data_IF_767747252133
#
_entry.id   IF_767747252133
#
_cell.length_a   1.000
_cell.length_b   1.000
_cell.length_c   1.000
_cell.angle_alpha   90.00
_cell.angle_beta   90.00
_cell.angle_gamma   90.00
#
_symmetry.space_group_name_H-M   'P 1'
#
loop_
_entity.id
_entity.type
_entity.pdbx_description
1 polymer ?
#
# COMPACT_ATOMS: atom_id res chain seq x y z
N UNK A 1 -4.93 -12.81 0.44
CA UNK A 1 -4.16 -12.37 1.27
C UNK A 1 -3.02 -11.70 1.82
N UNK A 2 -2.60 -10.91 1.38
CA UNK A 2 -1.86 -9.44 1.83
C UNK A 2 -2.91 -9.08 2.76
N UNK A 3 -3.99 -9.09 2.47
CA UNK A 3 -5.11 -8.00 3.52
C UNK A 3 -5.30 -8.40 4.39
N UNK A 4 -5.18 -9.91 4.68
CA UNK A 4 -5.13 -10.97 6.06
C UNK A 4 -3.64 -10.10 6.85
N UNK A 5 -2.94 -10.69 5.87
CA UNK A 5 -1.21 -10.45 6.91
C UNK A 5 -1.38 -8.61 7.71
N UNK A 6 -1.65 -8.08 6.00
CA UNK A 6 -1.90 -6.37 7.48
C UNK A 6 -2.78 -6.49 8.29
N UNK A 7 -4.05 -6.92 8.29
CA UNK A 7 -5.02 -6.87 9.51
C UNK A 7 -4.12 -7.40 10.69
N UNK A 8 -3.56 -8.62 10.59
CA UNK A 8 -2.82 -9.91 11.30
C UNK A 8 -1.62 -8.54 12.12
N UNK A 9 -0.68 -7.82 11.13
CA UNK A 9 0.33 -7.12 11.66
C UNK A 9 0.10 -5.64 12.69
N UNK A 10 -1.28 -5.02 11.98
CA UNK A 10 -2.03 -4.08 12.76
C UNK A 10 -2.60 -4.20 14.10
N UNK A 11 -3.38 -5.59 14.19
CA UNK A 11 -3.93 -6.01 15.47
C UNK A 11 -2.55 -6.39 16.65
N UNK A 12 -1.59 -6.99 15.85
CA UNK A 12 -0.34 -7.48 16.86
C UNK A 12 0.35 -6.06 17.21
N UNK A 13 0.53 -5.15 16.13
CA UNK A 13 1.16 -4.01 16.36
C UNK A 13 0.43 -3.43 17.46
N UNK A 14 -0.94 -2.89 17.63
CA UNK A 14 -1.81 -2.66 18.77
C UNK A 14 -1.06 -3.03 19.79
N UNK A 15 -1.36 -4.58 20.28
CA UNK A 15 -1.05 -5.18 21.01
C UNK A 15 0.06 -5.29 21.57
N UNK A 16 0.99 -4.82 20.82
CA UNK A 16 2.28 -4.86 21.74
C UNK A 16 2.80 -3.24 22.58
N UNK A 17 1.99 -2.50 21.18
CA UNK A 17 1.63 -0.81 22.21
C UNK A 17 1.16 -0.90 22.82
N UNK A 18 -0.38 -1.34 23.25
CA UNK A 18 -0.47 -1.63 24.74
C UNK A 18 0.09 -1.83 25.64
N UNK A 19 0.85 -2.96 25.53
CA UNK A 19 1.49 -3.88 26.63
C UNK A 19 2.48 -3.21 26.79
N UNK A 20 3.49 -1.87 25.59
CA UNK A 20 4.53 -0.82 26.10
C UNK A 20 4.11 -0.04 27.09
N UNK A 21 2.91 0.79 26.47
CA UNK A 21 2.18 1.59 27.65
C UNK A 21 2.26 0.97 28.76
N UNK A 22 1.27 -0.11 28.56
CA UNK A 22 1.46 -0.59 30.38
C UNK A 22 2.36 -0.74 31.14
N UNK A 23 3.53 -1.14 30.83
CA UNK A 23 4.27 -1.34 31.16
C UNK A 23 5.25 -0.23 31.58
N UNK A 24 5.03 0.99 30.83
CA UNK A 24 5.78 2.21 31.20
C UNK A 24 4.98 3.00 32.16
N UNK A 25 3.81 2.71 32.18
CA UNK A 25 3.15 3.62 33.41
C UNK A 25 3.32 2.47 34.19
N UNK A 26 3.52 1.61 34.30
CA UNK A 26 3.47 0.90 35.57
C UNK A 26 5.02 0.79 36.41
N UNK A 27 5.81 1.34 35.91
CA UNK A 27 7.16 1.50 36.45
C UNK A 27 7.44 3.04 36.55
N UNK A 28 7.17 3.44 36.16
CA UNK A 28 7.63 5.09 35.93
C UNK A 28 8.93 5.16 35.49
N UNK A 29 9.53 4.92 35.08
CA UNK A 29 11.34 4.01 34.61
C UNK A 29 11.64 4.54 33.28
N UNK A 30 12.15 5.48 32.85
CA UNK A 30 12.38 6.02 31.30
C UNK A 30 13.01 5.04 30.44
N UNK A 31 13.44 3.95 31.41
CA UNK A 31 14.57 3.04 30.63
C UNK A 31 13.85 2.50 29.71
N UNK A 32 12.50 1.41 29.70
CA UNK A 32 11.35 0.87 29.20
C UNK A 32 11.46 1.76 27.73
N UNK A 33 11.40 2.74 27.40
CA UNK A 33 10.51 4.11 26.52
C UNK A 33 12.21 3.96 25.79
N UNK A 34 13.52 3.95 26.52
CA UNK A 34 14.52 4.10 25.56
C UNK A 34 14.67 3.04 24.52
N UNK A 35 14.60 1.50 25.25
CA UNK A 35 15.05 0.70 24.80
C UNK A 35 13.88 0.12 23.46
N UNK A 36 12.53 0.83 23.94
CA UNK A 36 11.51 0.26 22.49
C UNK A 36 11.82 1.48 21.48
N UNK A 37 12.51 2.99 21.68
CA UNK A 37 12.75 3.47 20.73
C UNK A 37 14.33 3.29 20.33
N UNK A 38 14.86 2.41 20.73
CA UNK A 38 16.17 1.83 19.96
C UNK A 38 15.90 0.79 19.27
N UNK A 39 15.05 -0.28 19.86
CA UNK A 39 14.50 -1.94 19.41
C UNK A 39 13.73 -1.07 18.27
N UNK A 40 12.76 -0.81 18.03
CA UNK A 40 11.71 -0.39 17.19
C UNK A 40 11.91 0.47 16.32
N UNK A 41 12.38 1.53 16.63
CA UNK A 41 12.00 2.78 15.59
C UNK A 41 13.70 2.67 14.79
N UNK A 42 15.00 2.34 15.43
CA UNK A 42 16.31 2.43 14.65
C UNK A 42 16.11 0.95 14.21
N UNK A 43 16.05 -0.09 14.44
CA UNK A 43 15.97 -1.52 14.06
C UNK A 43 14.86 -1.73 12.91
N UNK A 44 14.18 -1.83 13.38
CA UNK A 44 12.79 -2.28 12.75
C UNK A 44 12.08 -1.38 11.96
N UNK A 45 12.27 0.08 12.07
CA UNK A 45 11.84 0.61 11.25
C UNK A 45 12.79 1.46 10.36
N UNK A 46 14.31 1.36 10.43
CA UNK A 46 15.66 2.00 9.60
C UNK A 46 16.33 1.01 8.80
N UNK A 47 16.85 0.39 9.78
CA UNK A 47 18.00 -0.75 9.49
C UNK A 47 17.16 -1.98 8.72
N UNK A 48 15.88 -2.43 8.96
CA UNK A 48 15.81 -3.63 8.21
C UNK A 48 14.66 -3.17 7.22
N UNK A 49 14.00 -2.30 6.70
CA UNK A 49 13.56 -1.93 5.66
C UNK A 49 14.80 -1.32 4.46
N UNK A 50 15.98 -0.91 5.10
CA UNK A 50 16.87 -0.40 4.22
C UNK A 50 17.38 -1.89 3.68
N UNK A 51 17.98 -2.76 4.51
CA UNK A 51 18.73 -3.89 4.30
C UNK A 51 17.82 -5.21 3.47
N UNK A 52 16.62 -4.46 3.41
CA UNK A 52 15.58 -5.53 2.30
C UNK A 52 15.51 -5.17 1.64
N UNK A 53 15.36 -3.58 1.07
CA UNK A 53 15.19 -3.10 -0.18
C UNK A 53 16.21 -3.77 -1.30
N UNK A 54 17.41 -4.11 -1.20
CA UNK A 54 17.96 -4.65 -2.27
C UNK A 54 16.91 -6.06 -2.95
N UNK A 55 16.67 -6.72 -2.51
CA UNK A 55 16.05 -7.78 -2.54
C UNK A 55 14.62 -8.06 -3.16
N UNK A 56 13.79 -7.21 -2.26
CA UNK A 56 12.26 -7.18 -2.12
C UNK A 56 11.87 -5.89 -3.14
N UNK A 57 12.57 -4.82 -3.56
CA UNK A 57 12.06 -3.92 -4.04
C UNK A 57 11.92 -2.79 -3.34
N UNK A 58 11.16 -1.87 -4.01
CA UNK A 58 10.83 -0.64 -3.42
C UNK A 58 9.16 -0.98 -2.31
N UNK A 59 9.38 -0.22 -1.65
CA UNK A 59 8.31 -0.19 -0.41
C UNK A 59 7.81 -1.91 0.01
N UNK A 60 8.71 -2.37 0.08
CA UNK A 60 8.49 -3.39 0.86
C UNK A 60 8.37 -3.01 2.21
N UNK A 61 8.62 -2.54 3.24
CA UNK A 61 8.11 -2.22 4.36
C UNK A 61 6.69 -1.79 4.36
N UNK A 62 6.01 -1.07 3.22
CA UNK A 62 4.68 -0.31 2.98
C UNK A 62 3.85 -1.26 3.12
N UNK A 63 4.38 -2.16 2.15
CA UNK A 63 3.73 -3.24 1.62
C UNK A 63 3.07 -4.64 2.49
N UNK A 64 4.63 -4.97 3.02
CA UNK A 64 4.47 -6.37 3.85
C UNK A 64 4.20 -6.08 5.92
N UNK A 65 4.82 -5.07 6.57
CA UNK A 65 5.08 -4.78 7.69
C UNK A 65 4.32 -3.32 8.42
N UNK A 66 4.31 -2.59 7.59
CA UNK A 66 3.89 -1.19 7.97
C UNK A 66 2.53 -1.15 8.58
N UNK A 67 2.09 -0.80 10.07
CA UNK A 67 0.29 -1.15 10.21
C UNK A 67 -0.09 -0.31 10.29
N UNK A 68 0.53 1.10 9.59
CA UNK A 68 -0.38 2.21 9.27
C UNK A 68 -0.55 2.16 7.80
N UNK A 69 0.13 1.39 7.02
CA UNK A 69 -0.37 1.23 5.87
C UNK A 69 -1.92 -0.04 5.45
N UNK A 70 -1.33 -0.54 6.51
CA UNK A 70 -2.42 -1.60 6.45
C UNK A 70 -3.58 -0.87 7.03
N UNK A 71 -3.66 -0.05 7.94
CA UNK A 71 -4.88 0.60 8.34
C UNK A 71 -5.41 1.96 7.33
N UNK A 72 -4.52 2.21 6.63
CA UNK A 72 -4.52 3.33 5.16
C UNK A 72 -5.67 2.19 4.33
N UNK A 73 -5.25 1.12 3.81
CA UNK A 73 -5.80 0.30 3.00
C UNK A 73 -6.71 -0.47 3.33
N UNK A 74 -7.03 -0.39 4.84
CA UNK A 74 -8.43 -0.83 5.12
C UNK A 74 -9.56 0.28 5.34
N UNK A 75 -9.30 1.51 5.74
CA UNK A 75 -9.96 2.99 5.24
C UNK A 75 -10.28 2.99 3.54
N UNK A 76 -9.29 2.99 2.95
CA UNK A 76 -9.45 3.42 1.70
C UNK A 76 -10.54 1.78 0.76
N UNK A 77 -10.37 0.89 1.55
CA UNK A 77 -11.36 -0.37 1.48
C UNK A 77 -12.94 0.37 1.06
N UNK A 78 -13.03 1.01 2.57
CA UNK A 78 -14.80 1.07 2.72
C UNK A 78 -14.95 2.62 2.67
N UNK A 79 -13.78 3.69 1.99
CA UNK A 79 -14.29 4.80 1.87
C UNK A 79 -13.67 5.20 0.78
N UNK A 80 -12.65 4.52 0.10
CA UNK A 80 -12.44 4.84 -1.67
C UNK A 80 -13.53 4.80 -2.20
N UNK A 81 -13.36 6.15 -3.04
CA UNK A 81 -14.38 6.06 -4.52
C UNK A 81 -14.10 6.30 -5.60
N UNK A 82 -12.68 6.58 -5.61
CA UNK A 82 -11.37 6.52 -6.76
C UNK A 82 -10.93 5.07 -7.07
N UNK A 83 -11.15 5.03 -8.49
CA UNK A 83 -10.64 4.34 -9.16
C UNK A 83 -9.39 4.44 -10.48
N UNK A 84 -8.95 3.25 -10.56
CA UNK A 84 -8.47 4.03 -12.16
C UNK A 84 -8.84 2.79 -13.10
N UNK A 85 -8.95 3.50 -14.02
CA UNK A 85 -9.73 2.54 -15.60
C UNK A 85 -8.98 2.78 -16.31
N UNK A 86 -8.60 1.94 -17.20
CA UNK A 86 -8.43 1.98 -18.57
C UNK A 86 -9.38 2.06 -20.02
N UNK A 87 -8.73 3.04 -21.12
CA UNK A 87 -9.60 3.09 -22.37
C UNK A 87 -9.03 1.88 -23.26
N UNK A 88 -9.35 1.27 -23.99
CA UNK A 88 -9.56 0.04 -25.20
C UNK A 88 -8.22 0.49 -25.75
N UNK A 89 -7.44 1.85 -25.92
CA UNK A 89 -6.07 1.77 -26.42
C UNK A 89 -5.26 1.43 -26.06
N UNK A 90 -4.75 0.68 -25.46
CA UNK A 90 -3.83 0.03 -24.58
C UNK A 90 -2.89 -0.80 -25.66
N UNK A 91 -1.55 -0.40 -26.02
CA UNK A 91 -0.97 -1.07 -26.63
C UNK A 91 0.24 -2.12 -25.74
N UNK A 92 -0.26 -2.32 -24.83
CA UNK A 92 0.47 -3.80 -24.12
C UNK A 92 2.20 -3.36 -23.92
N UNK A 93 2.39 -1.89 -23.49
CA UNK A 93 3.92 -1.97 -23.60
C UNK A 93 4.50 -1.74 -22.46
N UNK A 94 4.02 -2.44 -21.43
CA UNK A 94 4.22 -2.75 -20.05
C UNK A 94 4.78 -1.54 -18.91
N UNK A 95 5.04 -0.51 -19.46
CA UNK A 95 5.25 0.48 -18.75
C UNK A 95 4.61 1.14 -17.55
N UNK A 96 3.72 1.16 -17.24
CA UNK A 96 2.73 1.22 -16.49
C UNK A 96 3.18 -0.17 -15.18
N UNK A 97 3.26 -1.46 -15.76
CA UNK A 97 3.61 -2.36 -14.35
C UNK A 97 5.01 -2.32 -13.97
N UNK A 98 5.64 -1.55 -15.04
CA UNK A 98 7.26 -2.15 -14.66
C UNK A 98 7.47 -0.48 -13.58
N UNK A 99 6.99 0.33 -13.59
CA UNK A 99 7.72 1.85 -13.02
C UNK A 99 6.28 1.49 -11.88
N UNK A 100 5.08 0.59 -11.40
CA UNK A 100 4.51 0.32 -10.59
C UNK A 100 5.32 -0.35 -9.12
N UNK A 101 5.28 0.89 -8.45
CA UNK A 101 5.88 1.26 -6.72
C UNK A 101 5.83 -0.47 -6.10
N UNK A 102 4.45 -0.49 -6.00
CA UNK A 102 3.81 -1.05 -5.74
C UNK A 102 3.98 -3.04 -5.98
N UNK A 103 4.65 -2.76 -7.57
CA UNK A 103 4.64 -4.05 -8.06
C UNK A 103 2.96 -4.93 -8.54
N UNK A 104 2.23 -4.18 -8.87
CA UNK A 104 0.79 -4.42 -9.12
C UNK A 104 1.02 -4.24 -10.79
N UNK A 105 0.26 -5.56 -11.50
CA UNK A 105 0.53 -6.02 -13.30
C UNK A 105 -0.57 -5.00 -13.43
N UNK A 106 -0.27 -3.79 -13.48
CA UNK A 106 -1.28 -3.06 -14.39
C UNK A 106 -1.70 -2.97 -15.45
N UNK A 107 -0.76 -3.72 -16.46
CA UNK A 107 -1.05 -3.91 -18.15
C UNK A 107 -2.05 -5.20 -18.27
N UNK A 108 -2.10 -5.66 -17.34
CA UNK A 108 -3.54 -6.81 -17.28
C UNK A 108 -4.76 -6.42 -16.96
N UNK A 109 -4.60 -5.39 -16.24
CA UNK A 109 -5.76 -4.52 -15.93
C UNK A 109 -6.48 -3.63 -16.78
N UNK A 110 -5.38 -3.32 -17.48
CA UNK A 110 -5.22 -2.47 -18.61
C UNK A 110 -5.96 -2.94 -19.57
N UNK A 111 -5.15 -4.40 -19.93
CA UNK A 111 -5.93 -4.95 -21.47
C UNK A 111 -7.32 -5.67 -21.02
N UNK A 112 -7.47 -5.88 -20.27
CA UNK A 112 -8.84 -6.15 -19.45
C UNK A 112 -10.01 -5.08 -19.17
N UNK A 113 -9.37 -4.04 -19.50
CA UNK A 113 -10.79 -2.54 -19.18
C UNK A 113 -11.71 -3.12 -17.76
N UNK A 114 -10.75 -3.58 -17.36
CA UNK A 114 -11.27 -3.92 -15.78
C UNK A 114 -10.81 -2.99 -14.80
N UNK A 115 -11.38 -1.90 -14.22
CA UNK A 115 -11.24 -0.76 -13.29
C UNK A 115 -10.68 -1.30 -11.57
N UNK A 116 -8.94 -0.83 -11.53
CA UNK A 116 -8.63 -1.47 -10.53
C UNK A 116 -8.12 0.25 -9.18
N UNK A 117 -8.35 -0.82 -8.08
CA UNK A 117 -8.43 0.21 -6.67
C UNK A 117 -7.47 -0.80 -5.46
N UNK A 118 -7.38 -0.51 -4.06
CA UNK A 118 -6.77 -1.02 -3.19
C UNK A 118 -7.73 -2.66 -2.73
N UNK A 119 -8.83 -2.26 -3.09
CA UNK A 119 -10.08 -3.66 -2.88
C UNK A 119 -9.75 -4.79 -3.68
N UNK A 120 -9.36 -4.55 -5.36
CA UNK A 120 -9.10 -5.50 -6.25
C UNK A 120 -7.46 -6.14 -5.78
N UNK A 121 -6.75 -5.42 -5.97
CA UNK A 121 -5.06 -5.17 -6.06
C UNK A 121 -4.69 -4.75 -5.11
N UNK A 122 -3.14 -4.13 -4.74
CA UNK A 122 -2.59 -3.61 -4.06
C UNK A 122 -2.05 -2.13 -4.39
N UNK A 123 -3.22 -1.77 -5.05
CA UNK A 123 -2.75 -0.45 -5.99
C UNK A 123 -2.86 0.44 -4.26
N UNK A 124 -1.80 1.52 -4.49
CA UNK A 124 -2.07 2.58 -3.42
C UNK A 124 -2.42 4.04 -4.20
N UNK A 125 -2.90 3.78 -5.31
CA UNK A 125 -3.74 5.06 -5.96
C UNK A 125 -2.65 6.12 -6.50
N UNK A 126 -1.18 6.05 -6.22
CA UNK A 126 -0.18 6.99 -6.48
C UNK A 126 -0.04 7.79 -7.69
N UNK A 127 -0.72 6.95 -9.29
CA UNK A 127 -0.99 7.76 -10.43
C UNK A 127 0.08 7.37 -11.17
N UNK A 128 1.36 7.09 -11.11
CA UNK A 128 2.39 6.89 -11.25
C UNK A 128 2.11 6.23 -12.97
N UNK A 129 1.65 5.14 -12.77
CA UNK A 129 1.01 4.31 -14.13
C UNK A 129 0.30 5.86 -15.13
N UNK A 130 -0.33 6.31 -14.62
CA UNK A 130 -0.80 7.29 -15.79
C UNK A 130 -0.19 7.85 -16.04
N UNK A 131 0.57 8.81 -15.40
CA UNK A 131 2.26 9.95 -15.95
C UNK A 131 3.08 9.15 -17.02
N UNK A 132 3.37 7.86 -16.83
CA UNK A 132 4.39 6.81 -17.64
C UNK A 132 3.50 6.65 -18.61
N UNK A 133 2.10 6.11 -18.67
CA UNK A 133 1.50 5.81 -20.15
C UNK A 133 1.51 6.91 -21.24
N UNK A 134 2.59 6.31 -22.58
CA UNK A 134 2.58 7.22 -23.55
C UNK A 134 1.12 7.26 -24.70
N UNK A 135 0.37 6.82 -24.10
CA UNK A 135 -0.91 6.81 -25.23
C UNK A 135 -2.16 7.39 -24.14
N UNK A 136 -1.78 7.79 -22.29
CA UNK A 136 -2.89 8.30 -22.04
C UNK A 136 -3.92 7.58 -21.53
N UNK A 137 -3.67 5.87 -21.61
CA UNK A 137 -4.68 5.55 -21.59
C UNK A 137 -5.54 5.06 -20.31
N UNK A 138 -4.93 5.75 -19.14
CA UNK A 138 -5.33 4.94 -17.68
C UNK A 138 -5.51 6.27 -17.33
N UNK A 139 -6.94 6.32 -16.52
CA UNK A 139 -7.58 8.16 -15.79
C UNK A 139 -7.88 7.64 -14.56
N UNK A 140 -7.52 8.65 -13.67
CA UNK A 140 -8.83 8.69 -12.59
C UNK A 140 -10.00 9.13 -12.72
N UNK A 141 -11.06 7.77 -12.31
CA UNK A 141 -12.04 7.67 -11.92
C UNK A 141 -12.96 7.47 -10.72
N UNK A 142 -13.89 7.90 -10.50
CA UNK A 142 -14.53 7.94 -9.05
C UNK A 142 -15.81 6.97 -9.96
N UNK A 143 -16.57 6.14 -8.35
CA UNK A 143 -17.17 4.90 -9.21
C UNK A 143 -18.70 5.10 -10.02
N UNK A 144 -19.06 6.35 -9.56
CA UNK A 144 -20.29 6.94 -10.56
C UNK A 144 -19.50 6.95 -12.43
N UNK A 145 -18.77 7.52 -12.59
CA UNK A 145 -18.10 7.87 -13.62
C UNK A 145 -17.47 6.51 -15.05
N UNK A 146 -17.65 5.31 -13.61
CA UNK A 146 -17.22 3.83 -14.59
C UNK A 146 -18.50 3.26 -14.60
N UNK A 147 -19.41 3.55 -14.23
CA UNK A 147 -20.96 2.90 -14.38
C UNK A 147 -21.63 3.45 -15.72
N UNK A 148 -21.25 4.79 -16.20
CA UNK A 148 -21.71 5.20 -17.20
C UNK A 148 -21.04 4.47 -18.61
N UNK A 149 -21.86 4.16 -19.41
CA UNK A 149 -21.27 3.56 -21.13
C UNK A 149 -20.49 4.77 -21.62
N UNK A 150 -19.36 4.76 -22.14
CA UNK A 150 -19.17 5.66 -23.16
C UNK A 150 -19.89 6.01 -24.62
N UNK A 151 -20.65 7.11 -24.13
CA UNK A 151 -21.25 7.80 -25.37
C UNK A 151 -20.17 7.91 -26.56
#
# INVERSE_FOLDING_TARGET
SWEFQGVVIFLASVLIGLVVVGLYQSDGNNAWWRVYDYLVDFWLVAVIPIALYPFFGGKVWCRYWCPLAAYNGLLSKWYGRLKIWSNDKCISCTQCSKYCQVGVDVMAFAKNQEPFDNRNSACIQCGICIDVCPMAVLSFATQEETAAPAA
#
